data_IF_153746926800
#
_entry.id   IF_153746926800
#
_cell.length_a   1.000
_cell.length_b   1.000
_cell.length_c   1.000
_cell.angle_alpha   90.00
_cell.angle_beta   90.00
_cell.angle_gamma   90.00
#
_symmetry.space_group_name_H-M   'P 1'
#
loop_
_entity.id
_entity.type
_entity.pdbx_description
1 polymer ?
#
# COMPACT_ATOMS: atom_id res chain seq x y z
N UNK A 1 29.89 -26.69 -6.77
CA UNK A 1 27.97 -25.41 -6.94
C UNK A 1 28.13 -25.57 -8.32
N UNK A 2 27.21 -26.52 -8.90
CA UNK A 2 26.60 -26.06 -10.33
C UNK A 2 25.46 -25.42 -9.95
N UNK A 3 25.71 -24.07 -11.01
CA UNK A 3 24.40 -23.33 -10.96
C UNK A 3 23.11 -23.65 -12.21
N UNK A 4 22.34 -23.89 -11.32
CA UNK A 4 21.26 -24.41 -12.26
C UNK A 4 20.97 -23.36 -12.77
N UNK A 5 21.32 -23.11 -13.91
CA UNK A 5 20.90 -22.06 -14.92
C UNK A 5 19.97 -22.48 -16.24
N UNK A 6 18.53 -22.16 -15.93
CA UNK A 6 17.29 -22.49 -15.99
C UNK A 6 17.54 -21.47 -17.75
N UNK A 7 18.26 -21.50 -18.80
CA UNK A 7 17.88 -21.12 -20.14
C UNK A 7 16.59 -21.37 -20.74
N UNK A 8 16.13 -20.25 -20.88
CA UNK A 8 14.81 -20.17 -21.40
C UNK A 8 15.08 -19.43 -22.81
N UNK A 9 15.10 -20.59 -23.92
CA UNK A 9 15.58 -20.88 -25.26
C UNK A 9 14.21 -20.16 -26.07
N UNK A 10 12.89 -20.09 -25.63
CA UNK A 10 12.22 -19.46 -26.41
C UNK A 10 12.29 -18.30 -26.93
N UNK A 11 11.38 -17.62 -27.68
CA UNK A 11 10.90 -16.13 -28.22
C UNK A 11 9.96 -15.87 -26.97
N UNK A 12 10.09 -14.85 -26.78
CA UNK A 12 9.13 -14.12 -25.71
C UNK A 12 7.35 -14.28 -26.47
N UNK A 13 6.51 -14.65 -26.21
CA UNK A 13 5.28 -14.29 -26.79
C UNK A 13 4.78 -13.46 -26.43
N UNK A 14 4.45 -12.33 -27.20
CA UNK A 14 3.81 -11.38 -26.36
C UNK A 14 1.93 -11.66 -26.80
N UNK A 15 1.79 -12.02 -28.26
CA UNK A 15 0.91 -12.58 -28.27
C UNK A 15 -0.37 -12.60 -27.67
N UNK A 16 -0.58 -13.24 -26.84
CA UNK A 16 -1.48 -13.09 -25.73
C UNK A 16 -2.19 -11.80 -24.92
N UNK A 17 -1.11 -10.76 -25.37
CA UNK A 17 -1.13 -9.91 -24.38
C UNK A 17 -1.53 -8.54 -25.28
N UNK A 18 -1.26 -8.68 -26.43
CA UNK A 18 -1.40 -7.50 -27.44
C UNK A 18 -2.42 -8.22 -28.99
N UNK A 19 -3.03 -6.97 -29.59
CA UNK A 19 -3.99 -7.09 -30.41
C UNK A 19 -3.49 -8.05 -31.34
N UNK A 20 -4.00 -8.05 -32.02
CA UNK A 20 -3.92 -9.25 -33.41
C UNK A 20 -3.38 -7.79 -34.65
N UNK A 21 -2.24 -8.05 -35.16
CA UNK A 21 -1.56 -7.19 -36.32
C UNK A 21 -0.54 -6.03 -35.43
N UNK A 22 -0.57 -6.13 -34.07
CA UNK A 22 -0.07 -4.55 -32.75
C UNK A 22 1.26 -4.36 -33.83
N UNK A 23 1.87 -5.73 -33.63
CA UNK A 23 3.30 -5.11 -34.28
C UNK A 23 3.37 -4.71 -35.91
N UNK A 24 2.65 -5.10 -36.41
CA UNK A 24 2.68 -4.68 -37.83
C UNK A 24 2.51 -3.22 -37.78
N UNK A 25 1.18 -2.56 -36.67
CA UNK A 25 0.63 -1.49 -37.02
C UNK A 25 2.02 -0.76 -36.42
N UNK A 26 2.96 -0.75 -35.33
CA UNK A 26 4.11 -0.58 -34.93
C UNK A 26 4.99 -0.04 -35.63
N UNK A 27 5.10 -1.39 -36.30
CA UNK A 27 6.12 -0.89 -37.51
C UNK A 27 6.00 -0.04 -38.97
N UNK A 28 4.50 -0.02 -39.03
CA UNK A 28 4.09 1.07 -40.39
C UNK A 28 3.97 2.16 -39.42
N UNK A 29 3.52 2.54 -38.15
CA UNK A 29 4.20 3.84 -36.99
C UNK A 29 5.21 4.50 -37.52
N UNK A 30 6.11 3.30 -36.94
CA UNK A 30 7.62 3.76 -36.94
C UNK A 30 7.94 4.45 -38.12
N UNK A 31 7.93 3.74 -39.15
CA UNK A 31 8.17 4.20 -40.70
C UNK A 31 7.95 5.55 -40.52
N UNK A 32 5.99 5.87 -40.67
CA UNK A 32 5.34 6.73 -41.01
C UNK A 32 5.79 8.17 -39.73
N UNK A 33 6.64 7.58 -38.69
CA UNK A 33 6.50 8.88 -37.57
C UNK A 33 8.61 9.65 -37.78
N UNK A 34 9.16 8.23 -38.62
CA UNK A 34 10.57 8.89 -39.03
C UNK A 34 10.55 9.52 -40.47
N UNK A 35 9.33 9.11 -41.33
CA UNK A 35 8.90 10.23 -42.42
C UNK A 35 8.73 11.24 -42.69
N UNK A 36 7.50 11.47 -41.30
CA UNK A 36 7.17 12.65 -40.94
C UNK A 36 8.10 13.33 -40.13
N UNK A 37 9.37 13.03 -39.56
CA UNK A 37 10.44 13.90 -38.19
C UNK A 37 11.25 14.32 -39.71
N UNK A 38 12.00 13.18 -40.28
CA UNK A 38 12.91 13.86 -41.70
C UNK A 38 12.19 14.96 -42.41
N UNK A 39 11.18 15.11 -43.02
CA UNK A 39 10.28 16.13 -43.65
C UNK A 39 9.88 17.12 -43.00
N UNK A 40 9.68 16.98 -41.44
CA UNK A 40 9.47 18.41 -40.88
C UNK A 40 11.10 18.82 -40.38
N UNK A 41 12.17 18.02 -40.28
CA UNK A 41 13.60 18.66 -40.66
C UNK A 41 13.54 19.64 -41.64
N UNK A 42 13.40 19.00 -42.82
CA UNK A 42 13.73 19.17 -44.34
C UNK A 42 12.55 20.72 -44.89
N UNK A 43 11.52 20.73 -44.13
CA UNK A 43 10.50 22.06 -44.43
C UNK A 43 11.40 22.84 -43.26
N UNK A 44 11.54 23.36 -42.00
CA UNK A 44 12.36 23.81 -41.31
C UNK A 44 13.52 24.12 -41.66
N UNK A 45 14.34 24.04 -42.38
CA UNK A 45 15.31 24.19 -43.33
C UNK A 45 15.32 25.23 -44.23
N UNK A 46 14.37 24.64 -44.73
CA UNK A 46 13.51 25.54 -45.93
C UNK A 46 13.28 26.56 -45.82
N UNK A 47 12.03 26.93 -44.40
CA UNK A 47 11.97 28.26 -44.14
C UNK A 47 13.30 29.13 -43.60
N UNK A 48 13.97 28.29 -42.67
CA UNK A 48 15.01 29.24 -42.32
C UNK A 48 15.91 29.76 -43.59
N UNK A 49 15.98 28.84 -44.68
CA UNK A 49 16.82 29.50 -45.38
C UNK A 49 15.92 30.67 -46.36
N UNK A 50 14.84 30.78 -46.33
CA UNK A 50 13.56 31.82 -46.97
C UNK A 50 13.81 32.59 -45.93
N UNK A 51 14.20 32.44 -44.36
CA UNK A 51 13.94 33.60 -43.62
C UNK A 51 15.62 34.31 -43.81
N UNK A 52 16.05 33.35 -44.00
CA UNK A 52 17.64 33.93 -43.84
C UNK A 52 17.83 34.92 -45.83
N UNK A 53 17.34 34.66 -46.77
CA UNK A 53 17.02 35.45 -47.99
C UNK A 53 16.27 36.51 -47.80
N UNK A 54 15.33 36.36 -46.72
CA UNK A 54 14.08 37.66 -46.75
C UNK A 54 15.21 38.49 -46.36
N UNK A 55 16.06 38.62 -45.35
CA UNK A 55 16.87 39.31 -44.03
C UNK A 55 17.75 39.90 -45.14
N UNK A 56 18.53 39.44 -46.09
CA UNK A 56 19.54 39.98 -47.03
C UNK A 56 18.96 40.44 -48.11
N UNK A 57 17.54 40.54 -48.84
CA UNK A 57 16.94 40.96 -49.97
C UNK A 57 16.85 42.15 -49.55
N UNK A 58 16.88 42.64 -48.90
CA UNK A 58 16.64 44.30 -48.33
C UNK A 58 16.06 45.24 -49.74
N UNK A 59 16.90 45.05 -50.29
CA UNK A 59 16.71 46.39 -51.05
C UNK A 59 15.98 45.89 -52.93
N UNK A 60 15.86 45.16 -53.14
CA UNK A 60 14.89 44.43 -54.61
C UNK A 60 13.62 43.93 -54.37
N UNK A 61 12.74 44.92 -54.61
CA UNK A 61 10.85 44.83 -54.49
C UNK A 61 10.26 43.86 -54.82
N UNK A 62 11.17 43.32 -56.45
CA UNK A 62 10.62 41.96 -56.86
C UNK A 62 11.06 40.90 -56.24
N UNK A 63 12.49 40.72 -56.04
CA UNK A 63 12.58 39.49 -54.98
C UNK A 63 12.20 39.08 -54.14
N UNK A 64 11.59 40.51 -53.21
CA UNK A 64 11.03 40.47 -51.62
C UNK A 64 9.74 39.41 -52.14
N UNK A 65 8.71 40.32 -52.89
CA UNK A 65 7.25 39.72 -53.09
C UNK A 65 7.69 37.95 -53.28
N UNK A 66 8.40 37.74 -53.91
CA UNK A 66 8.76 36.23 -54.53
C UNK A 66 9.21 34.92 -53.41
N UNK A 67 9.94 35.64 -52.66
CA UNK A 67 10.00 35.50 -50.93
C UNK A 67 8.85 34.90 -50.32
N UNK A 68 8.27 36.33 -50.05
CA UNK A 68 7.06 35.93 -49.02
C UNK A 68 6.02 35.34 -49.82
N UNK A 69 5.34 34.95 -51.33
CA UNK A 69 4.81 33.96 -51.60
C UNK A 69 5.49 32.62 -51.32
N UNK A 70 6.87 32.80 -51.71
CA UNK A 70 7.72 30.78 -51.08
C UNK A 70 7.12 30.44 -49.48
N UNK A 71 7.41 31.28 -48.87
CA UNK A 71 7.68 31.68 -47.88
C UNK A 71 5.72 31.23 -47.06
N UNK A 72 4.77 32.03 -47.88
CA UNK A 72 3.25 31.99 -47.88
C UNK A 72 2.71 30.53 -47.80
N UNK A 73 3.56 29.77 -48.81
CA UNK A 73 3.37 27.92 -49.32
C UNK A 73 3.86 27.09 -48.57
N UNK A 74 5.06 27.32 -47.92
CA UNK A 74 5.70 26.58 -46.86
C UNK A 74 5.30 26.36 -45.87
N UNK A 75 4.93 27.78 -45.20
CA UNK A 75 4.33 27.89 -43.69
C UNK A 75 2.50 26.58 -43.30
N UNK A 76 1.91 26.90 -44.44
CA UNK A 76 0.68 25.54 -44.15
C UNK A 76 1.50 24.53 -43.79
N UNK A 77 1.99 23.97 -45.16
CA UNK A 77 2.96 22.62 -45.16
C UNK A 77 3.41 21.91 -44.18
N UNK A 78 4.20 23.13 -43.36
CA UNK A 78 4.77 22.90 -42.05
C UNK A 78 4.12 22.47 -40.86
N UNK A 79 2.98 23.52 -40.69
CA UNK A 79 1.78 23.14 -39.73
C UNK A 79 1.47 22.32 -40.12
N UNK A 80 0.69 21.47 -40.84
CA UNK A 80 0.43 20.29 -41.25
C UNK A 80 1.43 19.03 -41.30
N UNK A 81 2.44 19.10 -41.46
CA UNK A 81 3.25 18.18 -41.10
C UNK A 81 3.72 18.24 -39.64
N UNK A 82 3.82 19.24 -38.91
CA UNK A 82 4.07 19.00 -37.96
C UNK A 82 2.95 18.75 -36.84
N UNK A 83 1.11 19.28 -37.11
CA UNK A 83 0.30 18.27 -36.56
C UNK A 83 -0.07 17.26 -36.97
N UNK A 84 0.25 16.34 -38.08
CA UNK A 84 0.58 14.83 -38.47
C UNK A 84 1.44 14.26 -37.57
N UNK A 85 2.69 15.03 -37.79
CA UNK A 85 3.88 14.11 -36.64
C UNK A 85 3.84 14.19 -34.84
N UNK A 86 3.06 15.21 -34.69
CA UNK A 86 2.40 15.35 -33.10
C UNK A 86 1.51 14.22 -33.03
N UNK A 87 0.43 13.78 -33.89
CA UNK A 87 -0.88 12.94 -33.97
C UNK A 87 0.14 11.32 -33.70
N UNK A 88 0.68 11.41 -34.90
CA UNK A 88 1.97 9.75 -35.08
C UNK A 88 3.13 9.61 -33.61
N UNK A 89 3.48 10.87 -32.96
CA UNK A 89 4.10 10.66 -32.06
C UNK A 89 3.46 10.38 -30.76
N UNK A 90 2.32 10.81 -30.20
CA UNK A 90 1.04 10.47 -29.42
C UNK A 90 0.76 8.76 -29.83
N UNK A 91 0.31 8.18 -30.85
CA UNK A 91 0.23 7.03 -31.10
C UNK A 91 1.48 5.92 -30.57
N UNK A 92 3.04 6.50 -30.97
CA UNK A 92 4.00 5.73 -30.73
C UNK A 92 3.99 6.34 -29.46
N UNK A 93 4.07 6.39 -28.48
CA UNK A 93 4.36 6.83 -27.29
C UNK A 93 3.13 5.58 -26.66
N UNK A 94 2.10 5.77 -26.72
CA UNK A 94 0.83 5.00 -26.38
C UNK A 94 1.26 3.61 -27.00
N UNK A 95 1.81 3.13 -28.04
CA UNK A 95 2.57 1.41 -28.10
C UNK A 95 3.35 1.49 -27.44
N UNK A 96 4.62 2.39 -26.79
CA UNK A 96 5.62 1.51 -26.10
C UNK A 96 5.10 1.67 -24.99
N UNK A 97 4.30 2.14 -24.64
CA UNK A 97 3.69 2.07 -23.07
C UNK A 97 2.77 0.24 -23.20
N UNK A 98 2.25 0.12 -24.36
CA UNK A 98 1.29 -0.69 -24.08
C UNK A 98 2.12 -2.02 -24.34
N UNK A 99 3.35 -2.27 -25.11
CA UNK A 99 4.57 -3.23 -25.13
C UNK A 99 4.78 -3.39 -23.75
N UNK A 100 5.18 -2.32 -23.21
CA UNK A 100 6.24 -2.09 -21.88
C UNK A 100 4.96 -3.04 -20.99
N UNK A 101 3.71 -2.80 -20.85
CA UNK A 101 2.66 -3.53 -19.78
C UNK A 101 2.65 -4.82 -20.25
N UNK A 102 2.46 -5.09 -21.40
CA UNK A 102 2.57 -6.42 -22.10
C UNK A 102 3.42 -7.63 -21.99
N UNK A 103 4.82 -6.84 -21.81
CA UNK A 103 5.64 -7.45 -21.42
C UNK A 103 5.94 -7.53 -19.75
N UNK A 104 5.35 -6.67 -19.05
CA UNK A 104 5.34 -6.87 -17.34
C UNK A 104 3.84 -8.28 -17.21
N UNK A 105 2.97 -8.07 -17.94
CA UNK A 105 2.18 -9.18 -17.79
C UNK A 105 2.75 -10.86 -18.49
N UNK A 106 2.99 -10.30 -19.27
CA UNK A 106 4.19 -11.81 -20.22
C UNK A 106 5.14 -11.84 -19.12
N UNK A 107 5.69 -11.34 -17.94
CA UNK A 107 7.06 -11.95 -16.79
C UNK A 107 5.92 -12.56 -15.89
N UNK A 108 5.15 -11.52 -15.76
CA UNK A 108 4.43 -12.29 -14.21
C UNK A 108 3.55 -13.64 -14.56
N UNK A 109 2.78 -13.44 -15.74
CA UNK A 109 2.39 -14.96 -16.16
C UNK A 109 3.37 -16.24 -16.25
N UNK A 110 4.53 -15.48 -16.49
CA UNK A 110 5.29 -16.85 -16.63
C UNK A 110 6.10 -17.37 -15.30
N UNK A 111 6.15 -16.33 -14.59
CA UNK A 111 7.02 -16.36 -13.31
C UNK A 111 5.56 -17.19 -12.45
N UNK A 112 4.63 -17.05 -12.50
CA UNK A 112 3.38 -17.62 -11.90
C UNK A 112 3.03 -18.95 -12.58
N UNK A 113 3.50 -19.27 -13.89
CA UNK A 113 3.31 -20.68 -14.30
C UNK A 113 4.21 -21.72 -13.70
N UNK A 114 5.56 -21.10 -13.71
CA UNK A 114 6.94 -21.88 -13.41
C UNK A 114 6.73 -21.89 -11.98
N UNK A 115 6.57 -21.10 -10.77
CA UNK A 115 6.33 -21.09 -9.68
C UNK A 115 5.04 -21.92 -9.28
N UNK A 116 4.05 -21.87 -9.89
CA UNK A 116 2.59 -23.01 -9.76
C UNK A 116 3.41 -24.39 -10.27
N UNK A 117 4.24 -24.36 -11.52
CA UNK A 117 4.65 -25.63 -11.34
C UNK A 117 5.65 -26.70 -10.38
N UNK A 118 6.63 -25.65 -10.02
CA UNK A 118 7.38 -25.64 -9.03
C UNK A 118 6.83 -26.55 -7.59
N UNK A 119 5.39 -25.29 -7.44
CA UNK A 119 5.16 -26.09 -6.12
C UNK A 119 4.39 -27.03 -6.15
N UNK A 120 3.74 -27.52 -7.15
CA UNK A 120 3.06 -28.71 -7.70
C UNK A 120 3.52 -29.79 -8.21
N UNK A 121 5.08 -30.28 -8.26
CA UNK A 121 5.97 -31.02 -9.02
C UNK A 121 6.98 -31.29 -7.54
N UNK A 122 7.67 -30.78 -6.69
CA UNK A 122 8.15 -30.56 -5.68
C UNK A 122 7.65 -31.28 -4.12
N UNK A 123 8.30 -32.35 -3.72
CA UNK A 123 7.85 -32.27 -2.25
C UNK A 123 7.82 -31.21 -1.51
N UNK A 124 7.08 -31.23 -0.32
CA UNK A 124 6.68 -29.70 0.72
C UNK A 124 8.49 -29.27 1.52
N UNK A 125 9.16 -30.38 1.74
CA UNK A 125 10.33 -29.84 2.41
C UNK A 125 11.34 -29.57 1.04
N UNK A 126 11.44 -29.73 -0.01
CA UNK A 126 11.78 -28.39 -0.91
C UNK A 126 11.65 -27.68 -1.48
N UNK A 127 10.49 -27.46 -0.97
CA UNK A 127 9.70 -26.10 -1.14
C UNK A 127 9.72 -25.34 -0.05
N UNK A 128 9.89 -25.88 1.15
CA UNK A 128 10.45 -25.18 2.32
C UNK A 128 11.84 -24.81 2.72
N UNK A 129 13.03 -25.21 1.64
CA UNK A 129 14.22 -24.73 1.59
C UNK A 129 14.24 -23.80 0.62
N UNK A 130 13.58 -23.52 -0.64
CA UNK A 130 13.54 -23.02 -1.13
C UNK A 130 13.07 -21.69 -0.47
N UNK A 131 11.76 -21.22 0.50
CA UNK A 131 11.43 -20.34 0.77
C UNK A 131 12.85 -19.99 2.08
N UNK A 132 13.39 -21.14 2.86
CA UNK A 132 14.56 -20.53 3.41
C UNK A 132 15.56 -19.83 3.20
N UNK A 133 15.66 -19.98 1.61
CA UNK A 133 17.26 -19.67 0.84
C UNK A 133 16.33 -18.27 -0.04
N UNK A 134 15.04 -17.87 -0.12
CA UNK A 134 14.62 -16.82 -0.46
C UNK A 134 14.75 -15.91 1.00
N UNK A 135 14.51 -15.96 2.15
CA UNK A 135 13.95 -15.40 3.50
C UNK A 135 15.37 -15.59 4.44
N UNK A 136 16.27 -14.72 4.05
CA UNK A 136 17.60 -14.25 4.93
C UNK A 136 16.72 -13.34 6.06
N UNK A 137 17.70 -13.06 7.37
CA UNK A 137 17.55 -12.50 8.19
C UNK A 137 16.92 -11.34 8.21
N UNK A 138 18.03 -10.45 7.40
CA UNK A 138 17.75 -8.86 6.73
C UNK A 138 16.25 -8.63 6.24
N UNK A 139 15.71 -9.38 5.52
CA UNK A 139 14.59 -9.45 5.07
C UNK A 139 13.25 -9.82 5.95
N UNK A 140 13.55 -10.70 6.92
CA UNK A 140 12.42 -11.39 8.11
C UNK A 140 12.33 -9.72 8.79
N UNK A 141 13.52 -9.48 9.26
CA UNK A 141 13.82 -8.50 9.94
C UNK A 141 12.99 -7.07 9.23
N UNK A 142 12.92 -6.63 8.55
CA UNK A 142 12.32 -5.80 7.31
C UNK A 142 11.09 -6.26 6.88
N UNK A 143 10.70 -7.13 6.61
CA UNK A 143 8.91 -7.59 6.55
C UNK A 143 8.55 -7.27 8.54
N UNK A 144 8.78 -7.82 9.56
CA UNK A 144 8.70 -7.48 10.73
C UNK A 144 8.32 -5.68 11.04
N UNK A 145 9.34 -5.37 10.91
CA UNK A 145 9.32 -3.92 11.13
C UNK A 145 8.05 -2.95 9.95
N UNK A 146 8.06 -3.71 8.62
CA UNK A 146 7.06 -3.33 7.88
C UNK A 146 5.61 -3.47 8.46
N UNK A 147 5.34 -4.88 8.59
CA UNK A 147 4.27 -5.37 9.54
C UNK A 147 3.66 -4.45 10.29
N UNK A 148 4.86 -4.32 11.46
CA UNK A 148 4.73 -3.31 12.76
C UNK A 148 4.10 -1.97 12.33
N UNK A 149 4.61 -1.10 11.66
CA UNK A 149 4.38 -0.12 11.37
C UNK A 149 2.97 -0.02 10.25
N UNK A 150 2.53 -1.07 9.93
CA UNK A 150 1.33 -1.47 9.21
C UNK A 150 0.22 -0.86 10.40
N UNK A 151 0.65 -1.24 11.41
CA UNK A 151 -1.01 -1.00 12.63
C UNK A 151 -0.23 -0.05 13.76
N UNK A 152 1.08 0.26 14.24
CA UNK A 152 1.60 0.95 14.70
C UNK A 152 1.62 2.44 14.57
N UNK A 153 1.83 2.85 12.91
CA UNK A 153 1.98 4.42 13.11
C UNK A 153 0.99 4.81 12.59
N UNK A 154 -0.04 4.35 11.60
CA UNK A 154 -0.97 4.93 11.23
C UNK A 154 -0.69 5.65 9.61
N UNK A 155 0.14 5.62 9.35
CA UNK A 155 0.73 6.12 8.54
C UNK A 155 1.51 4.82 7.34
N UNK A 156 0.83 4.96 6.58
CA UNK A 156 1.29 3.60 4.59
C UNK A 156 3.37 4.08 4.90
N UNK A 157 3.39 3.34 5.72
CA UNK A 157 5.30 3.63 5.45
C UNK A 157 5.32 2.88 3.81
N UNK A 158 5.70 4.06 2.72
CA UNK A 158 5.90 3.30 1.78
C UNK A 158 7.07 2.63 1.04
N UNK A 159 8.10 2.67 2.00
CA UNK A 159 9.72 2.55 1.81
C UNK A 159 9.90 1.14 1.23
N UNK A 160 9.40 0.13 2.14
CA UNK A 160 10.04 -1.13 2.04
C UNK A 160 9.39 -1.35 0.11
N UNK A 161 10.08 -1.15 -0.59
CA UNK A 161 10.05 -2.43 -2.00
C UNK A 161 9.59 -3.67 -1.53
N UNK A 162 8.37 -4.32 -1.88
CA UNK A 162 8.12 -5.66 -1.10
C UNK A 162 8.69 -6.26 -2.71
N UNK A 163 9.40 -8.02 -2.25
CA UNK A 163 10.08 -8.64 -3.29
C UNK A 163 8.92 -9.32 -3.93
N UNK A 164 9.41 -9.26 -5.36
CA UNK A 164 8.23 -9.61 -6.06
C UNK A 164 7.75 -11.29 -5.90
N UNK A 165 8.10 -12.45 -4.93
CA UNK A 165 7.94 -13.12 -4.69
C UNK A 165 6.87 -13.38 -3.06
N UNK A 166 6.65 -12.11 -2.83
CA UNK A 166 5.03 -11.65 -2.03
C UNK A 166 4.08 -11.07 -2.49
N UNK A 167 4.37 -10.46 -4.00
CA UNK A 167 3.23 -10.46 -4.90
C UNK A 167 2.66 -11.35 -5.63
N UNK A 168 1.48 -11.09 -5.57
CA UNK A 168 0.47 -12.84 -5.49
C UNK A 168 0.26 -12.21 -7.53
N UNK A 169 0.56 -11.10 -8.18
CA UNK A 169 0.61 -10.56 -9.30
C UNK A 169 1.78 -11.73 -9.74
N UNK A 170 3.01 -11.59 -9.28
CA UNK A 170 4.11 -12.53 -9.62
C UNK A 170 3.72 -14.09 -9.32
N UNK A 171 3.58 -14.29 -8.28
CA UNK A 171 3.39 -15.77 -7.52
C UNK A 171 2.11 -16.33 -7.62
N UNK A 172 1.73 -17.34 -7.36
CA UNK A 172 0.42 -17.74 -6.74
C UNK A 172 0.27 -17.57 -5.05
N UNK A 173 -1.20 -17.05 -5.03
CA UNK A 173 -1.40 -17.05 -3.77
C UNK A 173 -1.11 -17.93 -2.28
N UNK A 174 -1.24 -19.21 -2.91
CA UNK A 174 -0.61 -19.91 -2.08
C UNK A 174 1.02 -20.07 -1.55
N UNK A 175 1.40 -19.94 -2.63
CA UNK A 175 3.25 -20.06 -2.19
C UNK A 175 3.64 -18.47 -1.66
N UNK A 176 3.08 -17.44 -1.66
CA UNK A 176 3.33 -16.05 -1.41
C UNK A 176 2.66 -16.11 0.27
N UNK A 177 1.69 -16.91 0.55
CA UNK A 177 0.97 -16.91 1.92
C UNK A 177 2.43 -18.22 2.79
N UNK A 178 2.50 -19.06 1.87
CA UNK A 178 3.71 -20.02 2.68
C UNK A 178 5.38 -19.28 2.37
N UNK A 179 5.75 -18.04 2.53
CA UNK A 179 6.84 -17.58 2.17
C UNK A 179 6.66 -16.71 3.68
N UNK A 180 5.59 -15.76 3.70
CA UNK A 180 4.76 -14.93 5.17
C UNK A 180 4.59 -16.12 5.80
N UNK A 181 4.29 -17.30 5.73
CA UNK A 181 4.33 -18.15 7.28
C UNK A 181 5.64 -18.40 7.16
N UNK A 182 6.25 -18.62 6.94
CA UNK A 182 7.63 -19.22 7.25
C UNK A 182 8.82 -18.00 7.66
N UNK A 183 8.40 -16.88 7.23
CA UNK A 183 9.16 -15.71 7.74
C UNK A 183 8.61 -15.23 8.93
N UNK A 184 7.43 -15.93 9.04
CA UNK A 184 6.62 -15.60 10.20
C UNK A 184 6.99 -16.47 11.71
N UNK A 185 7.15 -17.59 11.35
CA UNK A 185 7.82 -18.51 11.97
C UNK A 185 9.14 -18.06 12.72
N UNK A 186 10.22 -17.80 11.57
CA UNK A 186 11.36 -17.64 11.65
C UNK A 186 11.87 -16.37 12.38
N UNK A 187 10.36 -14.89 12.45
CA UNK A 187 10.78 -14.03 13.42
C UNK A 187 10.34 -14.30 14.74
N UNK A 188 9.76 -15.33 15.00
CA UNK A 188 9.04 -16.12 15.98
C UNK A 188 10.15 -16.81 17.08
N UNK A 189 11.32 -17.06 16.44
CA UNK A 189 12.49 -17.94 16.70
C UNK A 189 13.14 -16.73 16.96
N UNK A 190 13.46 -15.98 16.44
CA UNK A 190 13.92 -14.74 16.92
C UNK A 190 14.35 -13.55 17.98
N UNK A 191 15.22 -12.71 18.87
CA UNK A 191 15.39 -12.51 20.49
C UNK A 191 13.94 -11.74 20.07
N UNK A 192 13.59 -12.45 21.67
CA UNK A 192 11.93 -10.96 22.36
C UNK A 192 11.61 -9.93 21.64
N UNK A 193 12.49 -8.69 21.66
CA UNK A 193 11.95 -7.30 21.32
C UNK A 193 11.45 -7.23 19.95
N UNK A 194 12.06 -8.11 18.93
CA UNK A 194 11.42 -7.73 17.20
C UNK A 194 9.91 -8.17 17.37
N UNK A 195 9.94 -9.63 17.74
CA UNK A 195 8.72 -10.76 18.35
C UNK A 195 7.32 -10.09 19.27
N UNK A 196 7.02 -9.14 19.51
CA UNK A 196 6.25 -8.56 20.42
C UNK A 196 5.63 -7.51 19.72
N UNK A 197 4.42 -7.74 19.40
CA UNK A 197 3.25 -6.36 18.96
C UNK A 197 2.87 -5.47 20.20
N UNK A 198 3.37 -4.19 19.52
CA UNK A 198 2.72 -2.87 20.14
C UNK A 198 1.46 -2.34 20.26
N UNK A 199 0.28 -2.51 20.75
CA UNK A 199 -1.36 -2.25 20.33
C UNK A 199 -1.78 -1.43 21.47
N UNK A 200 -1.87 -0.03 20.99
CA UNK A 200 -2.89 1.05 21.40
C UNK A 200 -3.92 0.92 21.48
N UNK A 201 -4.63 0.99 22.58
CA UNK A 201 -6.39 0.11 22.53
C UNK A 201 -7.35 1.34 22.18
N UNK A 202 -7.17 1.95 20.95
CA UNK A 202 -8.96 1.27 20.46
C UNK A 202 -8.55 1.00 18.56
N UNK A 203 -7.51 2.00 18.02
CA UNK A 203 -7.38 2.09 16.45
C UNK A 203 -6.55 1.24 16.27
N UNK A 204 -5.81 0.61 16.80
CA UNK A 204 -5.00 -0.28 16.48
C UNK A 204 -4.94 -2.13 16.56
N UNK A 205 -6.06 -2.43 17.65
CA UNK A 205 -6.88 -3.61 17.97
C UNK A 205 -6.80 -4.19 16.70
N UNK A 206 -7.86 -3.22 16.08
CA UNK A 206 -9.16 -3.88 14.96
C UNK A 206 -8.00 -4.04 13.62
N UNK A 207 -7.11 -3.40 13.63
CA UNK A 207 -6.13 -3.88 12.37
C UNK A 207 -5.04 -4.85 12.61
N UNK A 208 -4.61 -5.13 14.12
CA UNK A 208 -4.26 -6.18 13.99
C UNK A 208 -4.79 -7.36 13.94
N UNK A 209 -6.17 -7.70 14.67
CA UNK A 209 -6.92 -8.68 14.66
C UNK A 209 -7.32 -9.22 12.91
N UNK A 210 -7.60 -7.94 12.30
CA UNK A 210 -8.67 -8.61 10.97
C UNK A 210 -7.25 -7.58 9.53
N UNK A 211 -6.21 -6.98 10.40
CA UNK A 211 -5.07 -6.83 9.21
C UNK A 211 -5.03 -8.35 8.68
N UNK A 212 -4.44 -8.18 7.16
CA UNK A 212 -4.15 -8.87 6.35
C UNK A 212 -2.44 -7.97 5.93
N UNK A 213 -1.71 -9.39 5.33
CA UNK A 213 -0.26 -8.52 4.83
C UNK A 213 -0.77 -8.30 3.39
N UNK A 214 -0.26 -7.00 3.17
CA UNK A 214 -0.57 -6.46 2.10
C UNK A 214 -1.50 -7.41 1.15
N UNK A 215 -2.82 -7.76 1.35
CA UNK A 215 -4.04 -8.30 0.83
C UNK A 215 -3.73 -9.48 0.75
N UNK A 216 -2.92 -10.08 1.26
CA UNK A 216 -2.79 -11.50 1.18
C UNK A 216 -3.68 -12.30 2.25
N UNK A 217 -4.22 -13.18 2.13
CA UNK A 217 -5.31 -13.80 3.12
C UNK A 217 -4.43 -14.46 4.26
N UNK A 218 -3.85 -13.47 4.91
CA UNK A 218 -2.47 -14.42 5.53
C UNK A 218 -2.74 -13.10 7.44
N UNK A 219 -3.14 -13.34 8.09
CA UNK A 219 -3.42 -12.83 9.36
C UNK A 219 -2.25 -12.00 9.85
N UNK A 220 -2.01 -10.75 9.78
CA UNK A 220 -0.69 -9.74 10.18
C UNK A 220 -0.65 -10.03 11.91
N UNK A 221 -1.27 -10.92 12.86
CA UNK A 221 -1.30 -11.00 14.08
C UNK A 221 -0.53 -12.60 14.16
N UNK A 222 -0.07 -13.40 13.09
CA UNK A 222 0.66 -13.97 13.06
C UNK A 222 2.01 -13.88 13.09
N UNK A 223 2.84 -12.79 12.09
CA UNK A 223 3.82 -12.91 12.90
C UNK A 223 4.51 -11.95 14.16
N UNK A 224 3.38 -11.91 15.01
CA UNK A 224 4.26 -11.91 16.30
C UNK A 224 3.83 -12.91 17.44
N UNK A 225 4.86 -13.56 17.97
CA UNK A 225 5.47 -14.37 18.88
C UNK A 225 4.41 -13.55 20.46
N UNK A 226 4.78 -12.57 20.98
CA UNK A 226 3.91 -12.02 21.76
C UNK A 226 3.07 -10.70 21.68
N UNK A 227 2.60 -10.08 22.62
CA UNK A 227 1.29 -9.14 21.93
C UNK A 227 1.46 -8.36 23.86
N UNK A 228 2.03 -7.40 22.90
CA UNK A 228 1.39 -6.42 24.49
C UNK A 228 0.65 -4.97 23.64
N UNK A 229 -0.38 -5.36 25.03
CA UNK A 229 -1.53 -3.91 24.72
C UNK A 229 -1.59 -2.97 25.96
N UNK A 230 -1.47 -1.91 25.25
CA UNK A 230 -1.12 -0.63 26.12
C UNK A 230 -2.71 0.13 26.04
N UNK A 231 -3.30 -0.02 27.42
CA UNK A 231 -4.93 0.97 28.05
C UNK A 231 -4.63 1.93 28.48
N UNK A 232 -4.92 2.93 28.11
CA UNK A 232 -4.85 4.17 28.55
C UNK A 232 -6.19 4.70 28.94
N UNK A 233 -6.55 4.59 30.52
CA UNK A 233 -8.03 4.81 30.58
C UNK A 233 -8.39 6.23 30.73
N UNK A 234 -7.25 6.86 31.12
CA UNK A 234 -8.29 8.45 31.04
C UNK A 234 -8.41 8.39 29.32
N UNK A 235 -7.57 8.34 28.55
CA UNK A 235 -8.62 8.55 27.13
C UNK A 235 -9.73 7.68 27.13
N UNK A 236 -10.07 6.92 27.48
CA UNK A 236 -11.17 5.70 26.84
C UNK A 236 -12.29 6.49 27.64
N UNK A 237 -12.11 6.87 29.20
CA UNK A 237 -12.85 8.07 29.88
C UNK A 237 -13.26 9.27 28.76
N UNK A 238 -12.24 10.20 28.66
CA UNK A 238 -12.40 11.16 27.50
C UNK A 238 -13.61 10.86 26.30
N UNK A 239 -13.06 9.66 25.83
CA UNK A 239 -14.07 9.18 24.52
C UNK A 239 -14.92 8.81 24.83
N UNK A 240 -15.29 8.08 26.20
CA UNK A 240 -16.71 7.87 26.30
C UNK A 240 -17.69 9.19 26.50
N UNK A 241 -17.00 10.18 27.40
CA UNK A 241 -17.57 11.79 27.65
C UNK A 241 -17.95 12.70 26.18
N UNK A 242 -17.12 12.61 25.03
CA UNK A 242 -17.25 12.70 24.30
C UNK A 242 -18.76 12.45 23.23
N UNK A 243 -18.65 10.98 23.88
CA UNK A 243 -20.28 10.23 22.47
C UNK A 243 -21.45 10.90 23.55
N UNK A 244 -20.60 10.80 24.67
CA UNK A 244 -22.51 11.02 25.99
C UNK A 244 -22.71 12.56 26.15
N UNK A 245 -21.94 13.77 25.21
CA UNK A 245 -22.57 14.64 24.97
C UNK A 245 -23.34 15.15 23.84
N UNK A 246 -23.73 14.09 22.72
CA UNK A 246 -24.47 13.81 21.78
C UNK A 246 -25.99 12.97 21.78
N UNK A 247 -25.74 12.33 22.67
CA UNK A 247 -27.29 11.47 22.81
C UNK A 247 -27.32 11.11 24.27
N UNK A 248 -28.74 11.55 24.38
CA UNK A 248 -29.67 11.31 25.61
C UNK A 248 -29.98 9.72 25.47
N UNK A 249 -29.57 8.41 25.96
CA UNK A 249 -30.02 7.15 25.86
C UNK A 249 -29.08 6.10 26.53
N UNK A 250 -29.51 5.30 27.60
CA UNK A 250 -28.78 4.39 28.31
C UNK A 250 -28.38 2.99 27.89
N UNK A 251 -28.22 3.19 25.91
CA UNK A 251 -27.76 2.49 24.93
C UNK A 251 -26.28 2.01 25.20
N UNK A 252 -25.42 3.49 25.63
CA UNK A 252 -24.07 3.73 25.44
C UNK A 252 -23.21 3.34 26.54
N UNK A 253 -24.00 2.71 27.44
CA UNK A 253 -22.83 1.81 28.75
C UNK A 253 -22.41 0.55 28.21
N UNK A 254 -23.34 -0.69 27.34
CA UNK A 254 -23.21 -1.72 26.91
C UNK A 254 -22.43 -1.68 25.31
N UNK A 255 -22.85 -0.28 24.49
CA UNK A 255 -22.38 -0.44 23.97
C UNK A 255 -20.77 0.25 23.86
N UNK A 256 -20.15 0.98 24.57
CA UNK A 256 -19.46 1.16 25.46
C UNK A 256 -18.46 -0.08 25.91
N UNK A 257 -18.95 -0.26 26.80
CA UNK A 257 -18.44 -2.04 27.59
C UNK A 257 -18.01 -2.60 26.11
N UNK A 258 -18.82 -3.07 25.27
CA UNK A 258 -18.76 -4.06 23.74
C UNK A 258 -17.36 -3.37 22.70
N UNK A 259 -17.10 -2.16 22.96
CA UNK A 259 -16.18 -1.09 22.08
C UNK A 259 -14.86 -1.90 23.30
N UNK A 260 -15.08 -1.60 24.13
CA UNK A 260 -14.01 -1.83 24.97
C UNK A 260 -13.21 -3.25 24.98
N UNK A 261 -14.18 -4.51 25.20
CA UNK A 261 -14.11 -5.73 25.59
C UNK A 261 -14.16 -6.56 24.31
N UNK A 262 -14.80 -6.21 23.49
CA UNK A 262 -14.78 -7.27 22.05
C UNK A 262 -13.53 -7.04 21.37
N UNK A 263 -12.69 -5.94 21.03
CA UNK A 263 -11.23 -5.94 20.23
C UNK A 263 -10.59 -6.61 21.04
N UNK A 264 -10.14 -6.62 22.57
CA UNK A 264 -9.36 -7.69 23.50
C UNK A 264 -9.36 -8.78 23.67
N UNK A 265 -11.22 -9.34 23.51
CA UNK A 265 -11.37 -10.73 23.56
C UNK A 265 -10.74 -11.58 21.64
N UNK A 266 -11.11 -9.98 21.07
CA UNK A 266 -10.48 -10.59 19.14
C UNK A 266 -9.41 -10.92 19.30
N UNK A 267 -8.03 -10.92 20.33
CA UNK A 267 -6.93 -10.92 20.01
C UNK A 267 -6.79 -12.69 19.65
N UNK A 268 -5.98 -13.38 18.84
CA UNK A 268 -5.91 -14.58 18.79
C UNK A 268 -5.23 -15.28 19.60
N UNK A 269 -5.77 -16.14 20.42
CA UNK A 269 -4.90 -16.74 21.38
C UNK A 269 -4.10 -17.85 20.67
N UNK A 270 -2.94 -18.13 21.60
CA UNK A 270 -1.70 -19.18 20.84
C UNK A 270 -1.23 -19.76 22.20
N UNK A 271 -0.53 -21.14 22.79
CA UNK A 271 -0.17 -21.29 23.23
C UNK A 271 1.30 -21.12 23.88
N UNK A 272 1.79 -20.77 22.69
CA UNK A 272 3.17 -20.23 23.09
C UNK A 272 3.63 -18.68 23.15
N UNK A 273 2.06 -18.27 22.71
CA UNK A 273 2.08 -16.40 22.98
C UNK A 273 2.03 -16.07 24.46
N UNK A 274 2.93 -15.11 24.57
CA UNK A 274 2.13 -13.98 26.35
C UNK A 274 1.64 -12.90 25.49
N UNK A 275 0.43 -12.59 26.20
CA UNK A 275 -0.41 -11.37 26.06
C UNK A 275 0.00 -10.63 27.58
N UNK A 276 0.46 -9.15 27.71
CA UNK A 276 0.53 -8.17 28.49
C UNK A 276 -0.01 -7.16 28.24
N UNK A 277 -0.73 -7.03 29.36
CA UNK A 277 -1.79 -5.93 28.95
C UNK A 277 -1.53 -4.84 30.10
N UNK A 278 -0.90 -3.33 30.11
CA UNK A 278 -0.46 -2.36 30.79
C UNK A 278 -1.73 -1.76 30.57
N UNK A 279 -2.28 -1.24 31.80
CA UNK A 279 -3.38 -0.64 32.13
C UNK A 279 -3.09 0.54 32.92
N UNK A 280 -2.81 1.79 31.97
CA UNK A 280 -2.31 2.91 32.39
C UNK A 280 -3.46 3.79 33.24
N UNK A 281 -3.54 4.09 34.69
CA UNK A 281 -4.35 4.95 35.50
C UNK A 281 -4.14 6.50 35.34
N UNK A 282 -2.73 6.67 34.89
CA UNK A 282 -2.37 8.37 34.81
C UNK A 282 -2.26 8.29 35.73
N UNK A 283 -1.08 9.86 35.86
CA UNK A 283 -0.30 10.17 37.11
C UNK A 283 -2.03 11.39 37.68
N UNK A 284 -1.75 11.33 39.16
CA UNK A 284 -2.92 12.52 39.59
C UNK A 284 -2.69 13.62 39.48
N UNK A 285 -1.60 13.99 38.83
CA UNK A 285 -1.26 15.54 38.44
C UNK A 285 -0.71 16.06 37.06
N UNK A 286 -1.26 15.11 36.13
CA UNK A 286 -0.89 15.68 34.48
C UNK A 286 -2.25 16.19 33.81
N UNK A 287 -2.20 17.44 33.40
CA UNK A 287 -3.39 18.44 32.91
C UNK A 287 -4.56 17.31 32.29
N UNK A 288 -4.00 15.83 31.73
CA UNK A 288 -5.29 15.32 31.25
C UNK A 288 -6.14 14.77 32.06
N UNK A 289 -6.08 14.40 33.78
CA UNK A 289 -6.34 14.09 34.62
C UNK A 289 -7.27 15.32 35.44
N UNK A 290 -6.93 16.80 35.33
CA UNK A 290 -7.91 17.56 35.44
C UNK A 290 -9.31 17.35 35.63
N UNK A 291 -10.10 16.64 36.90
CA UNK A 291 -11.39 16.66 36.95
C UNK A 291 -11.73 14.74 36.71
N UNK A 292 -10.91 14.69 37.03
CA UNK A 292 -11.31 12.89 36.85
C UNK A 292 -11.09 12.00 38.33
N UNK A 293 -12.22 11.58 39.07
CA UNK A 293 -12.13 10.88 40.71
C UNK A 293 -12.02 9.36 40.46
N UNK A 294 -11.17 8.99 41.37
CA UNK A 294 -10.89 7.91 41.24
C UNK A 294 -12.02 6.66 41.44
N UNK A 295 -12.93 7.23 41.70
CA UNK A 295 -14.71 6.71 41.57
C UNK A 295 -14.62 6.41 39.96
N UNK A 296 -14.54 6.87 39.07
CA UNK A 296 -14.77 7.07 37.76
C UNK A 296 -13.85 5.75 36.94
N UNK A 297 -12.71 5.51 37.41
CA UNK A 297 -12.15 4.49 36.92
C UNK A 297 -12.89 3.15 37.33
N UNK A 298 -13.24 2.95 38.32
CA UNK A 298 -13.88 1.18 38.53
C UNK A 298 -14.96 0.73 37.88
N UNK A 299 -15.64 1.71 36.73
CA UNK A 299 -16.54 0.80 35.63
C UNK A 299 -15.58 0.17 34.57
N UNK A 300 -14.53 1.70 34.50
CA UNK A 300 -13.51 0.75 33.36
C UNK A 300 -12.66 -0.30 33.94
N UNK A 301 -12.17 -0.48 35.30
CA UNK A 301 -11.00 -1.42 35.50
C UNK A 301 -11.96 -2.77 35.68
N UNK A 302 -13.68 -2.42 36.25
CA UNK A 302 -14.38 -3.48 36.25
C UNK A 302 -14.60 -4.36 35.29
N UNK A 303 -15.01 -3.89 33.89
CA UNK A 303 -15.32 -4.12 32.59
C UNK A 303 -13.99 -5.03 32.23
N UNK A 304 -12.53 -4.42 32.45
CA UNK A 304 -11.26 -5.09 31.96
C UNK A 304 -10.87 -6.34 32.67
N UNK A 305 -11.60 -6.16 33.50
CA UNK A 305 -11.29 -7.56 34.95
C UNK A 305 -12.59 -8.71 34.60
N UNK A 306 -13.07 -8.53 34.35
CA UNK A 306 -14.34 -9.78 33.44
C UNK A 306 -13.41 -10.02 31.80
N UNK A 307 -13.01 -9.23 31.43
CA UNK A 307 -12.18 -9.05 29.82
C UNK A 307 -11.07 -10.22 30.13
N UNK A 308 -10.34 -10.06 30.92
CA UNK A 308 -9.24 -10.47 31.68
C UNK A 308 -9.11 -11.94 32.02
N UNK A 309 -10.00 -12.06 32.74
CA UNK A 309 -10.74 -13.54 33.35
C UNK A 309 -11.03 -14.14 32.24
N UNK A 310 -11.78 -13.42 31.11
CA UNK A 310 -12.05 -14.28 29.91
C UNK A 310 -10.33 -14.94 28.84
N UNK A 311 -9.59 -13.86 28.92
CA UNK A 311 -8.71 -14.23 28.12
C UNK A 311 -7.62 -14.91 28.74
N UNK A 312 -7.55 -15.16 30.04
CA UNK A 312 -6.53 -16.25 31.17
C UNK A 312 -7.30 -17.70 30.52
N UNK A 313 -8.53 -17.93 30.35
CA UNK A 313 -9.19 -18.88 29.97
C UNK A 313 -9.00 -19.32 28.42
N UNK A 314 -8.39 -18.64 27.03
CA UNK A 314 -7.83 -18.56 25.67
C UNK A 314 -7.20 -18.84 24.92
N UNK A 315 -6.16 -20.06 25.68
CA UNK A 315 -5.25 -20.71 25.59
C UNK A 315 -3.79 -19.84 25.38
N UNK A 316 -3.65 -18.82 25.70
CA UNK A 316 -2.40 -18.08 26.27
C UNK A 316 -1.75 -18.80 26.84
N UNK A 317 -0.03 -18.63 26.16
CA UNK A 317 0.97 -19.26 27.54
C UNK A 317 0.65 -18.79 28.78
N UNK A 318 0.98 -17.18 29.35
CA UNK A 318 0.18 -16.49 30.04
C UNK A 318 -0.68 -15.05 29.58
N UNK A 319 -1.19 -14.38 30.54
CA UNK A 319 -2.04 -13.37 30.20
C UNK A 319 -1.28 -12.12 31.70
N UNK A 320 -0.49 -11.42 31.62
CA UNK A 320 -0.01 -10.75 32.41
C UNK A 320 -0.91 -8.97 32.44
N UNK A 321 -2.20 -9.17 33.34
CA UNK A 321 -2.27 -7.40 33.48
C UNK A 321 -1.22 -7.06 34.50
N UNK A 322 -0.95 -5.60 34.19
CA UNK A 322 0.07 -5.33 34.80
C UNK A 322 -1.08 -3.15 35.13
N UNK A 323 -1.41 -2.74 36.31
CA UNK A 323 -2.00 -1.38 36.72
C UNK A 323 -0.52 -0.45 36.61
N UNK A 324 -0.49 0.07 35.36
CA UNK A 324 0.49 1.47 35.86
C UNK A 324 0.21 2.39 36.24
N UNK A 325 0.67 3.41 37.28
CA UNK A 325 -0.08 4.63 37.74
C UNK A 325 1.57 5.52 37.29
N UNK A 326 2.23 5.13 36.56
CA UNK A 326 3.31 6.46 35.99
C UNK A 326 3.51 6.76 34.59
N UNK A 327 3.35 7.56 34.00
CA UNK A 327 3.29 7.70 32.39
C UNK A 327 4.75 7.12 31.80
N UNK A 328 4.30 6.44 30.56
CA UNK A 328 5.46 6.05 29.94
C UNK A 328 6.10 7.47 29.42
N UNK A 329 7.47 7.51 29.77
CA UNK A 329 8.20 8.55 29.01
C UNK A 329 8.26 8.49 27.44
N UNK A 330 7.95 9.49 26.94
CA UNK A 330 7.89 9.41 25.48
C UNK A 330 6.77 9.47 24.35
N UNK A 331 5.60 8.60 25.25
CA UNK A 331 4.58 8.39 24.79
C UNK A 331 3.56 9.98 24.27
N UNK A 332 3.49 9.82 22.61
CA UNK A 332 2.80 10.64 22.19
C UNK A 332 1.07 10.34 21.48
N UNK A 333 0.61 10.19 22.97
CA UNK A 333 -1.14 9.96 22.61
C UNK A 333 -1.87 11.03 21.95
N UNK A 334 -1.74 11.20 20.85
CA UNK A 334 -2.95 12.67 20.02
C UNK A 334 -4.15 11.70 20.35
N UNK A 335 -4.69 12.67 21.21
CA UNK A 335 -6.08 12.80 21.16
C UNK A 335 -6.27 13.18 19.40
N UNK A 336 -6.92 12.58 18.53
CA UNK A 336 -7.52 12.84 17.37
C UNK A 336 -9.03 13.66 18.46
N UNK A 337 -9.15 14.81 18.55
CA UNK A 337 -10.50 15.34 18.01
C UNK A 337 -10.50 14.40 16.95
N UNK A 338 -11.96 13.66 17.33
CA UNK A 338 -12.58 12.80 16.00
C UNK A 338 -13.25 13.89 15.81
N UNK A 339 -12.89 14.60 14.54
CA UNK A 339 -13.43 15.91 13.81
C UNK A 339 -14.80 14.50 13.03
N UNK A 340 -15.58 14.68 13.53
CA UNK A 340 -17.18 14.26 12.96
C UNK A 340 -16.91 14.22 11.27
N UNK A 341 -16.88 12.69 11.32
CA UNK A 341 -17.13 12.36 9.90
C UNK A 341 -19.13 12.59 9.67
N UNK A 342 -19.15 13.67 9.11
CA UNK A 342 -20.80 14.34 8.96
C UNK A 342 -21.82 13.28 8.93
N UNK A 343 -22.36 12.81 9.95
CA UNK A 343 -23.40 12.13 9.55
C UNK A 343 -24.48 12.35 8.81
N UNK A 344 -24.35 12.36 7.76
CA UNK A 344 -24.84 12.40 5.96
C UNK A 344 -26.45 12.31 6.49
N UNK A 345 -27.04 13.27 6.87
CA UNK A 345 -28.64 13.53 6.61
C UNK A 345 -28.65 13.23 5.39
N UNK A 346 -29.08 12.44 4.67
CA UNK A 346 -29.95 12.35 3.75
C UNK A 346 -31.60 12.72 3.92
N UNK A 347 -30.96 14.12 3.54
CA UNK A 347 -32.40 14.81 3.77
C UNK A 347 -33.05 14.62 2.05
N UNK A 348 -33.85 13.64 1.69
CA UNK A 348 -34.55 13.26 0.95
C UNK A 348 -35.69 14.45 0.60
N UNK A 349 -34.83 15.68 0.02
CA UNK A 349 -36.10 16.98 -0.49
C UNK A 349 -35.41 17.25 -1.59
N UNK A 350 -36.13 16.70 -2.72
CA UNK A 350 -35.93 18.41 -4.18
C UNK A 350 -34.67 18.33 -4.99
N UNK A 351 -34.99 17.19 -5.66
CA UNK A 351 -34.53 17.44 -7.21
C UNK A 351 -36.01 18.23 -8.02
N UNK A 352 -35.68 19.16 -7.82
CA UNK A 352 -37.01 20.16 -9.04
C UNK A 352 -35.91 20.97 -9.94
N UNK A 353 -35.79 20.98 -11.33
CA UNK A 353 -34.91 22.34 -11.90
C UNK A 353 -34.43 21.84 -12.87
N UNK A 354 -35.08 22.05 -14.04
CA UNK A 354 -34.60 22.87 -15.38
C UNK A 354 -33.49 22.52 -16.58
#
# INVERSE_FOLDING_TARGET
MSSLVVNYEGPINLSPFLLPSFLAWREKLRLEHTQLYKRLAEQNTQVKKVNEELGDASFQKKSLVSLLERKKGLLPQLEKTKFDYDVCDKHWKWMETTINEALTECAKASCMKFVSDVVKRLPQELVDLVYGFLLDDELVAKLTIEVRQQFESHRWYTGFKTPHYFDHSFVPTPFAVGLVDIAAKKNAGSYRARSQAKIHWYESIAEFTEGTFKGLDYPISNFFMDVHVEIFVPAVLAARRSETEDCETGIQDEEFRRRLTEPLLAIPAHKDRYLTIDIYMGEKETSWNEGLEPAEFEPVTSLLDGALETLKGKGFKDVYPRFVFEKPRGAWWKTRTVENPICGHIDGTKFQGQ
#
